data_IF_830137493389
#
_entry.id   IF_830137493389
#
_cell.length_a   1.000
_cell.length_b   1.000
_cell.length_c   1.000
_cell.angle_alpha   90.00
_cell.angle_beta   90.00
_cell.angle_gamma   90.00
#
_symmetry.space_group_name_H-M   'P 1'
#
loop_
_entity.id
_entity.type
_entity.pdbx_description
1 polymer ?
#
# COMPACT_ATOMS: atom_id res chain seq x y z
N UNK A 1 19.45 -21.35 -6.61
CA UNK A 1 18.42 -20.01 -6.65
C UNK A 1 18.89 -18.97 -5.01
N UNK A 2 18.96 -17.99 -4.69
CA UNK A 2 18.97 -17.51 -3.36
C UNK A 2 17.20 -17.73 -2.91
N UNK A 3 17.68 -17.30 -1.55
CA UNK A 3 15.96 -16.54 -1.16
C UNK A 3 15.98 -15.38 -1.71
N UNK A 4 14.77 -15.45 -1.92
CA UNK A 4 14.22 -13.82 -1.92
C UNK A 4 14.14 -12.49 -0.71
N UNK A 5 14.71 -11.58 -0.83
CA UNK A 5 15.20 -10.89 0.56
C UNK A 5 13.49 -10.96 1.61
N UNK A 6 12.62 -10.76 0.76
CA UNK A 6 11.74 -10.55 1.89
C UNK A 6 11.49 -11.86 2.67
N UNK A 7 12.20 -13.08 2.55
CA UNK A 7 11.87 -14.09 3.43
C UNK A 7 13.25 -14.08 4.64
N UNK A 8 13.81 -13.26 4.09
CA UNK A 8 15.38 -13.31 4.92
C UNK A 8 14.81 -12.61 6.11
N UNK A 9 13.88 -11.44 5.86
CA UNK A 9 13.49 -10.59 6.85
C UNK A 9 12.41 -11.19 7.35
N UNK A 10 11.64 -12.59 7.39
CA UNK A 10 10.57 -12.76 7.74
C UNK A 10 11.03 -13.75 8.91
N UNK A 11 9.87 -13.24 10.54
CA UNK A 11 9.59 -13.96 11.43
C UNK A 11 9.00 -14.85 11.79
N UNK A 12 8.89 -15.48 12.69
CA UNK A 12 8.35 -16.67 13.03
C UNK A 12 6.84 -16.93 12.92
N UNK A 13 6.37 -15.91 13.13
CA UNK A 13 4.83 -15.17 13.57
C UNK A 13 4.43 -14.74 11.63
N UNK A 14 4.93 -14.27 11.08
CA UNK A 14 4.98 -14.44 9.75
C UNK A 14 5.17 -15.47 8.50
N UNK A 15 5.48 -16.03 8.95
CA UNK A 15 5.90 -17.40 8.25
C UNK A 15 4.53 -18.38 9.02
N UNK A 16 4.38 -18.57 10.08
CA UNK A 16 3.22 -19.23 10.16
C UNK A 16 2.04 -18.32 10.31
N UNK A 17 1.96 -17.02 10.09
CA UNK A 17 0.48 -16.86 9.49
C UNK A 17 0.66 -16.91 7.56
N UNK A 18 1.38 -16.88 6.69
CA UNK A 18 1.66 -16.99 5.87
C UNK A 18 1.17 -18.63 5.23
N UNK A 19 1.67 -19.50 6.03
CA UNK A 19 1.10 -21.18 6.32
C UNK A 19 -0.38 -21.14 6.64
N UNK A 20 -0.36 -20.50 7.46
CA UNK A 20 -2.00 -20.24 8.24
C UNK A 20 -3.17 -20.34 7.20
N UNK A 21 -2.66 -19.04 6.01
CA UNK A 21 -3.39 -18.52 4.95
C UNK A 21 -3.65 -19.19 4.08
N UNK A 22 -2.20 -19.92 3.71
CA UNK A 22 -2.68 -21.25 2.66
C UNK A 22 -3.09 -21.90 3.08
N UNK A 23 -3.46 -22.66 4.21
CA UNK A 23 -4.32 -24.38 4.96
C UNK A 23 -5.55 -23.52 4.95
N UNK A 24 -6.09 -22.29 5.38
CA UNK A 24 -7.31 -22.10 5.65
C UNK A 24 -8.21 -21.82 4.15
N UNK A 25 -7.27 -20.26 3.28
CA UNK A 25 -7.61 -20.42 1.99
C UNK A 25 -8.13 -21.00 1.13
N UNK A 26 -7.17 -22.32 1.19
CA UNK A 26 -6.79 -23.11 0.10
C UNK A 26 -5.54 -22.10 -0.38
N UNK A 27 -4.48 -23.75 -0.91
CA UNK A 27 -3.43 -23.03 -2.17
C UNK A 27 -4.44 -22.37 -3.07
N UNK A 28 -3.72 -21.29 -3.57
CA UNK A 28 -3.96 -21.50 -5.27
C UNK A 28 -3.60 -22.39 -5.90
N UNK A 29 -4.79 -22.25 -6.57
CA UNK A 29 -4.97 -23.89 -7.45
C UNK A 29 -4.08 -24.49 -8.24
N UNK A 30 -3.14 -25.21 -8.51
CA UNK A 30 -1.95 -25.27 -9.58
C UNK A 30 -2.15 -26.37 -10.91
N UNK A 31 -2.24 -26.08 -11.63
CA UNK A 31 -3.12 -26.50 -12.54
C UNK A 31 -2.82 -25.96 -14.38
N UNK A 32 -3.60 -26.17 -15.24
CA UNK A 32 -3.59 -25.21 -16.62
C UNK A 32 -3.46 -23.71 -16.42
N UNK A 33 -4.44 -23.54 -15.07
CA UNK A 33 -4.36 -22.30 -14.69
C UNK A 33 -3.07 -21.48 -13.30
N UNK A 34 -2.40 -22.20 -13.44
CA UNK A 34 -1.15 -21.97 -12.06
C UNK A 34 -0.66 -20.64 -12.46
N UNK A 35 -1.13 -20.15 -13.40
CA UNK A 35 -0.46 -18.61 -13.71
C UNK A 35 -1.73 -17.60 -13.24
N UNK A 36 -3.12 -17.98 -13.01
CA UNK A 36 -4.03 -17.42 -12.76
C UNK A 36 -4.02 -17.10 -10.91
N UNK A 37 -4.05 -18.02 -10.28
CA UNK A 37 -3.84 -18.11 -9.00
C UNK A 37 -3.99 -17.23 -8.18
N UNK A 38 -5.51 -17.53 -8.06
CA UNK A 38 -6.44 -15.94 -7.58
C UNK A 38 -6.44 -16.47 -5.66
N UNK A 39 -6.71 -15.54 -4.52
CA UNK A 39 -6.63 -15.79 -3.50
C UNK A 39 -7.97 -15.83 -3.64
N UNK A 40 -8.83 -16.90 -2.78
CA UNK A 40 -9.93 -17.90 -3.06
C UNK A 40 -10.87 -16.67 -2.10
N UNK A 41 -12.30 -16.15 -2.40
CA UNK A 41 -12.87 -15.42 -1.78
C UNK A 41 -12.85 -13.80 -2.28
N UNK A 42 -11.97 -13.59 -3.46
CA UNK A 42 -11.60 -12.10 -3.19
C UNK A 42 -11.91 -11.70 -4.68
N UNK A 43 -12.73 -10.93 -4.45
CA UNK A 43 -13.32 -10.42 -5.95
C UNK A 43 -12.15 -9.38 -6.54
N UNK A 44 -11.72 -9.31 -7.41
CA UNK A 44 -10.65 -8.13 -7.69
C UNK A 44 -11.22 -7.79 -8.77
N UNK A 45 -12.46 -7.50 -9.49
CA UNK A 45 -13.37 -6.68 -10.07
C UNK A 45 -13.64 -5.30 -9.40
N UNK A 46 -14.62 -5.90 -8.01
CA UNK A 46 -14.87 -5.13 -7.24
C UNK A 46 -13.88 -4.32 -5.99
N UNK A 47 -12.68 -5.40 -5.91
CA UNK A 47 -12.06 -4.66 -4.89
C UNK A 47 -10.77 -3.94 -5.81
N UNK A 48 -10.70 -4.06 -6.74
CA UNK A 48 -9.51 -3.64 -7.60
C UNK A 48 -9.86 -2.63 -8.69
N UNK A 49 -11.31 -3.02 -8.96
CA UNK A 49 -11.40 -2.19 -10.17
C UNK A 49 -11.33 -2.72 -11.73
N UNK A 50 -10.59 -3.88 -11.44
CA UNK A 50 -10.00 -4.38 -12.83
C UNK A 50 -9.72 -6.06 -12.51
N UNK A 51 -10.53 -6.72 -12.90
CA UNK A 51 -10.19 -8.46 -13.11
C UNK A 51 -8.82 -9.07 -14.22
N UNK A 52 -7.81 -9.54 -13.18
CA UNK A 52 -7.01 -9.91 -14.54
C UNK A 52 -7.14 -10.95 -15.33
N UNK A 53 -8.50 -11.44 -14.75
CA UNK A 53 -8.72 -13.07 -15.52
C UNK A 53 -9.52 -12.76 -17.37
N UNK A 54 -9.82 -11.37 -17.04
CA UNK A 54 -10.36 -10.69 -18.28
C UNK A 54 -8.82 -10.75 -19.55
N UNK A 55 -7.73 -10.65 -19.21
CA UNK A 55 -6.91 -10.97 -19.70
C UNK A 55 -6.12 -12.25 -19.84
N UNK A 56 -6.34 -13.74 -19.36
CA UNK A 56 -5.50 -14.61 -19.42
C UNK A 56 -6.88 -15.25 -20.41
N UNK A 57 -5.94 -15.59 -21.50
CA UNK A 57 -6.42 -16.81 -22.59
C UNK A 57 -6.31 -18.40 -21.94
N UNK A 58 -7.08 -18.74 -22.23
CA UNK A 58 -7.37 -20.18 -22.19
C UNK A 58 -7.41 -21.19 -23.20
N UNK A 59 -6.49 -21.75 -23.61
CA UNK A 59 -6.61 -22.55 -25.19
C UNK A 59 -6.74 -23.87 -24.64
N UNK A 60 -7.86 -24.28 -25.55
CA UNK A 60 -8.19 -26.14 -24.48
C UNK A 60 -6.62 -26.89 -24.47
N UNK A 61 -5.73 -26.80 -25.41
CA UNK A 61 -4.47 -27.45 -25.35
C UNK A 61 -3.34 -26.97 -24.94
N UNK A 62 -3.30 -25.80 -24.37
CA UNK A 62 -2.01 -25.08 -24.03
C UNK A 62 -2.23 -24.80 -22.49
N UNK A 63 -1.12 -24.51 -22.14
CA UNK A 63 -1.16 -23.75 -20.71
C UNK A 63 -1.15 -21.94 -20.65
N UNK A 64 -2.30 -21.78 -19.71
CA UNK A 64 -2.87 -20.33 -19.65
C UNK A 64 -1.78 -19.60 -20.14
N UNK A 65 -2.50 -18.27 -21.38
CA UNK A 65 -1.43 -17.20 -21.57
C UNK A 65 -2.05 -15.90 -20.84
N UNK A 66 -1.20 -15.06 -20.23
CA UNK A 66 -1.90 -13.86 -20.46
C UNK A 66 -1.27 -12.60 -21.17
N UNK A 67 -2.30 -12.26 -21.58
CA UNK A 67 -2.12 -11.03 -22.74
C UNK A 67 -1.47 -9.56 -22.58
N UNK A 68 -0.19 -10.18 -22.39
CA UNK A 68 0.29 -8.75 -21.26
C UNK A 68 0.08 -7.61 -22.71
N UNK A 69 -0.17 -7.65 -24.25
CA UNK A 69 -0.29 -6.65 -25.68
C UNK A 69 -1.69 -6.30 -25.01
N UNK A 70 -2.92 -6.84 -24.75
CA UNK A 70 -4.17 -6.59 -25.15
C UNK A 70 -4.01 -5.71 -23.46
N UNK A 71 -3.64 -6.17 -22.84
CA UNK A 71 -3.83 -5.48 -21.37
C UNK A 71 -3.20 -4.11 -21.36
N UNK A 72 -2.09 -3.78 -22.32
CA UNK A 72 -0.62 -3.06 -22.91
C UNK A 72 -1.71 -1.73 -23.65
N UNK A 73 -2.49 -2.27 -24.37
CA UNK A 73 -3.25 -1.24 -25.35
C UNK A 73 -4.92 -0.75 -24.83
N UNK A 74 -5.12 -1.38 -23.63
CA UNK A 74 -6.34 -1.23 -22.88
C UNK A 74 -6.42 0.02 -22.38
N UNK A 75 -7.45 0.40 -21.29
CA UNK A 75 -8.05 1.06 -20.69
C UNK A 75 -6.79 0.80 -18.98
N UNK A 76 -6.84 -0.07 -19.09
CA UNK A 76 -6.30 -0.93 -17.77
C UNK A 76 -4.78 -0.89 -18.09
N UNK A 77 -4.06 -0.24 -18.84
CA UNK A 77 -2.47 -0.87 -18.92
C UNK A 77 -2.17 -0.25 -17.62
N UNK A 78 -2.31 0.95 -16.74
CA UNK A 78 -1.87 0.91 -16.07
C UNK A 78 -1.51 -0.32 -14.33
N UNK A 79 -2.26 -1.25 -15.16
CA UNK A 79 -1.81 -2.13 -13.81
C UNK A 79 -0.51 -2.85 -14.04
N UNK A 80 0.13 -2.75 -15.42
CA UNK A 80 1.55 -3.29 -15.64
C UNK A 80 2.31 -2.83 -14.67
N UNK A 81 2.41 -1.09 -14.03
CA UNK A 81 3.21 -0.49 -13.81
C UNK A 81 3.80 -0.86 -12.76
N UNK A 82 5.09 -0.77 -12.43
CA UNK A 82 5.60 -0.93 -11.39
C UNK A 82 5.19 -0.33 -9.77
N UNK A 83 4.59 -1.24 -8.70
CA UNK A 83 3.87 -0.61 -7.41
C UNK A 83 4.59 0.10 -6.68
N UNK A 84 6.38 0.01 -6.63
CA UNK A 84 7.56 0.53 -6.15
C UNK A 84 7.50 1.63 -6.55
N UNK A 85 7.41 2.64 -7.38
CA UNK A 85 8.13 4.11 -8.04
C UNK A 85 7.11 5.14 -6.85
N UNK A 86 7.47 5.16 -6.12
CA UNK A 86 6.86 6.35 -5.21
C UNK A 86 7.59 7.80 -6.00
N UNK A 87 6.20 9.03 -5.73
CA UNK A 87 6.87 10.62 -5.91
C UNK A 87 8.11 10.75 -5.38
N UNK A 88 8.06 11.77 -5.69
CA UNK A 88 9.89 12.25 -4.91
C UNK A 88 9.16 13.25 -3.73
N UNK A 89 9.66 13.11 -2.68
CA UNK A 89 9.08 14.15 -1.51
C UNK A 89 9.65 14.83 -1.28
N UNK A 90 9.81 16.30 -0.68
CA UNK A 90 10.31 17.63 -0.64
C UNK A 90 10.61 17.87 0.69
N UNK A 91 11.94 18.48 1.16
CA UNK A 91 11.98 18.38 2.79
C UNK A 91 10.95 19.69 3.06
N UNK A 92 10.71 20.62 2.24
CA UNK A 92 10.47 22.06 2.46
C UNK A 92 9.63 22.34 1.51
N UNK A 93 8.36 22.87 1.74
CA UNK A 93 8.21 23.88 0.60
C UNK A 93 8.66 24.78 -0.23
N UNK A 94 8.90 25.23 -1.58
CA UNK A 94 9.76 25.55 -2.10
C UNK A 94 8.75 27.00 -2.58
N UNK A 95 9.82 28.14 -2.50
CA UNK A 95 9.64 29.71 -2.44
C UNK A 95 8.78 29.66 -3.79
N UNK A 96 9.10 28.73 -4.98
CA UNK A 96 8.04 29.28 -6.29
C UNK A 96 6.44 28.95 -6.01
N UNK A 97 6.46 28.12 -4.90
CA UNK A 97 5.04 27.17 -4.33
C UNK A 97 4.44 28.29 -3.31
N UNK A 98 5.22 28.97 -2.27
CA UNK A 98 4.59 29.93 -1.27
C UNK A 98 4.08 31.14 -2.46
N UNK A 99 5.66 31.58 -3.51
CA UNK A 99 5.32 32.97 -4.47
C UNK A 99 3.84 32.59 -5.23
N UNK A 100 3.28 31.33 -5.75
CA UNK A 100 2.27 31.36 -6.51
C UNK A 100 0.80 31.59 -5.28
N UNK A 101 0.71 31.73 -4.42
CA UNK A 101 -0.08 32.08 -3.63
C UNK A 101 0.74 33.38 -2.77
N UNK A 102 -0.30 34.80 -3.48
CA UNK A 102 -0.06 35.62 -2.49
C UNK A 102 -0.33 36.21 -1.29
N UNK A 103 0.63 36.98 -0.79
CA UNK A 103 0.23 37.41 1.35
C UNK A 103 -1.20 37.08 1.21
N UNK A 104 -2.10 36.91 2.35
CA UNK A 104 -3.38 37.04 2.27
C UNK A 104 -3.48 38.63 2.85
N UNK A 105 -4.46 38.62 1.84
CA UNK A 105 -5.28 40.49 1.90
C UNK A 105 -6.18 40.05 3.04
N UNK A 106 -6.14 41.55 4.01
CA UNK A 106 -7.65 41.73 4.96
C UNK A 106 -8.73 40.93 4.37
N UNK A 107 -9.56 39.86 4.94
CA UNK A 107 -10.94 39.21 5.09
C UNK A 107 -12.25 39.34 5.45
N UNK A 108 -12.94 39.41 5.14
CA UNK A 108 -14.37 39.71 6.04
C UNK A 108 -15.31 38.10 6.15
N UNK A 109 -15.05 37.13 5.79
CA UNK A 109 -15.13 36.14 6.18
C UNK A 109 -14.88 35.40 7.66
N UNK A 110 -16.08 34.79 8.00
CA UNK A 110 -16.04 34.05 9.43
C UNK A 110 -14.68 33.22 9.44
N UNK A 111 -14.73 32.33 8.39
CA UNK A 111 -13.35 31.37 8.46
C UNK A 111 -11.99 31.85 8.70
N UNK A 112 -11.71 32.69 7.37
CA UNK A 112 -10.48 33.22 7.72
C UNK A 112 -9.98 34.26 8.19
N UNK A 113 -10.68 35.04 9.42
CA UNK A 113 -10.90 36.11 10.25
C UNK A 113 -10.69 35.05 11.68
N UNK A 114 -10.85 33.86 11.85
CA UNK A 114 -10.88 32.78 12.96
C UNK A 114 -9.00 33.09 13.42
N UNK A 115 -8.76 32.84 14.37
CA UNK A 115 -7.33 32.86 14.81
C UNK A 115 -6.89 31.57 14.39
N UNK A 116 -5.75 31.13 14.00
CA UNK A 116 -4.67 30.21 13.52
C UNK A 116 -5.00 29.13 14.57
N UNK A 117 -5.27 29.43 15.79
CA UNK A 117 -5.18 28.03 16.53
C UNK A 117 -6.81 27.48 16.24
N UNK A 118 -7.97 27.89 16.03
CA UNK A 118 -9.02 27.88 16.05
C UNK A 118 -9.26 26.88 14.64
N UNK A 119 -8.13 27.31 13.91
CA UNK A 119 -8.38 26.56 12.07
C UNK A 119 -7.40 25.20 12.25
N UNK A 120 -6.31 25.50 13.27
CA UNK A 120 -5.53 24.17 13.62
C UNK A 120 -6.91 23.35 14.43
N UNK A 121 -7.71 23.36 14.77
CA UNK A 121 -8.21 22.87 15.97
C UNK A 121 -9.47 22.30 14.87
N UNK A 122 -9.94 22.65 14.16
CA UNK A 122 -10.95 22.16 13.06
C UNK A 122 -10.20 21.58 12.02
N UNK A 123 -9.26 21.51 11.64
CA UNK A 123 -8.64 21.14 10.31
C UNK A 123 -8.32 19.48 11.31
N UNK A 124 -7.97 19.65 12.18
CA UNK A 124 -7.09 18.10 13.37
C UNK A 124 -8.42 17.40 13.17
N UNK A 125 -10.02 17.54 12.94
CA UNK A 125 -11.30 16.48 12.84
C UNK A 125 -11.60 16.53 11.61
N UNK A 126 -10.73 17.01 10.05
CA UNK A 126 -10.93 16.63 9.16
C UNK A 126 -11.28 15.61 8.46
N UNK A 127 -12.03 14.78 7.26
CA UNK A 127 -11.33 14.03 6.75
C UNK A 127 -10.05 14.17 5.95
N UNK A 128 -9.43 13.43 4.82
CA UNK A 128 -8.65 14.36 4.02
C UNK A 128 -9.31 14.83 3.10
N UNK A 129 -10.81 14.27 2.85
CA UNK A 129 -11.57 15.07 1.23
C UNK A 129 -12.11 16.52 1.69
N UNK A 130 -12.52 16.59 3.15
CA UNK A 130 -12.91 17.67 3.29
C UNK A 130 -11.60 18.87 4.13
N UNK A 131 -10.51 18.29 4.74
CA UNK A 131 -9.14 18.84 4.55
C UNK A 131 -8.95 19.76 3.41
N UNK A 132 -8.62 18.35 2.08
CA UNK A 132 -8.59 19.15 1.19
C UNK A 132 -9.22 20.21 0.04
N UNK A 133 -10.68 20.00 0.52
CA UNK A 133 -11.54 20.93 0.31
C UNK A 133 -10.97 22.35 0.57
N UNK A 134 -11.15 22.11 2.11
CA UNK A 134 -11.12 23.51 2.72
C UNK A 134 -9.81 24.55 2.28
N UNK A 135 -8.73 24.18 2.30
CA UNK A 135 -7.35 24.33 1.93
C UNK A 135 -7.38 24.89 0.45
N UNK A 136 -8.33 24.42 -0.14
CA UNK A 136 -8.50 24.90 -1.78
C UNK A 136 -9.84 25.96 -1.96
N UNK A 137 -10.38 26.44 -1.14
CA UNK A 137 -11.62 27.37 -1.15
C UNK A 137 -11.05 28.55 -1.53
N UNK A 138 -9.90 29.08 -0.78
CA UNK A 138 -9.53 30.73 -0.77
C UNK A 138 -8.08 30.52 -0.83
N UNK A 139 -6.84 31.88 -1.11
CA UNK A 139 -5.51 31.98 -1.39
C UNK A 139 -5.30 32.01 0.19
N UNK A 140 -6.54 32.52 1.36
CA UNK A 140 -5.40 32.59 3.07
C UNK A 140 -5.66 31.35 3.16
N UNK A 141 -6.37 30.55 3.03
CA UNK A 141 -6.02 28.69 3.11
C UNK A 141 -5.31 27.95 2.81
N UNK A 142 -5.29 28.42 1.26
CA UNK A 142 -3.96 27.69 0.83
C UNK A 142 -2.78 28.32 1.21
N UNK A 143 -2.68 29.23 1.78
CA UNK A 143 -1.29 29.79 1.95
C UNK A 143 -0.87 28.93 3.20
N UNK A 144 -2.14 28.62 4.30
CA UNK A 144 -1.88 28.43 5.47
C UNK A 144 -1.65 27.04 5.33
N UNK A 145 -1.92 25.84 4.15
CA UNK A 145 -1.94 24.41 3.84
C UNK A 145 -0.77 24.54 3.27
N UNK A 146 0.28 25.46 2.71
CA UNK A 146 1.87 25.71 2.65
C UNK A 146 2.34 25.72 3.59
N UNK A 147 2.42 26.26 4.65
CA UNK A 147 2.93 26.43 5.90
C UNK A 147 2.65 25.91 6.87
N UNK A 148 1.50 26.20 8.21
CA UNK A 148 1.19 25.88 9.34
C UNK A 148 0.62 24.90 9.42
N UNK A 149 -0.10 24.36 8.52
CA UNK A 149 -1.05 23.06 7.96
C UNK A 149 -0.45 21.78 7.12
N UNK A 150 0.86 21.62 7.21
CA UNK A 150 1.50 20.83 6.54
C UNK A 150 1.76 19.16 7.53
N UNK A 151 1.47 19.63 8.59
CA UNK A 151 1.82 18.54 9.67
C UNK A 151 0.21 17.42 9.81
N UNK A 152 -0.83 18.87 8.90
CA UNK A 152 -2.26 17.72 8.63
C UNK A 152 -2.43 16.83 7.45
N UNK A 153 -1.74 17.32 6.19
CA UNK A 153 -1.29 16.93 5.42
C UNK A 153 -0.22 15.66 5.29
N UNK A 154 0.52 15.69 5.96
CA UNK A 154 1.28 14.62 6.75
C UNK A 154 0.35 13.55 7.49
N UNK A 155 -0.37 13.92 8.30
CA UNK A 155 -1.36 13.14 8.88
C UNK A 155 -2.35 12.25 7.73
N UNK A 156 -2.94 12.71 7.05
CA UNK A 156 -3.65 12.18 5.93
C UNK A 156 -2.44 11.40 4.63
N UNK A 157 -1.96 11.42 4.53
CA UNK A 157 -0.86 10.43 3.70
C UNK A 157 -0.56 9.50 4.38
N UNK A 158 0.13 9.53 5.92
CA UNK A 158 0.91 8.70 6.76
C UNK A 158 -0.36 7.42 7.05
N UNK A 159 -1.91 8.05 7.38
CA UNK A 159 -3.46 7.33 7.20
C UNK A 159 -3.69 6.63 6.50
N UNK A 160 -2.85 6.63 4.89
CA UNK A 160 -2.61 5.95 3.71
C UNK A 160 -1.41 5.35 3.54
N UNK A 161 -1.64 3.98 4.24
CA UNK A 161 -0.35 3.28 4.18
C UNK A 161 0.03 2.55 2.86
N UNK A 162 -0.72 2.46 2.13
CA UNK A 162 -0.03 2.64 0.44
C UNK A 162 1.05 3.88 0.13
N UNK A 163 0.76 4.84 0.53
CA UNK A 163 1.17 5.68 -0.57
C UNK A 163 3.31 5.83 0.11
N UNK A 164 3.68 5.63 1.46
CA UNK A 164 5.01 5.41 1.72
C UNK A 164 5.39 4.08 1.79
N UNK A 165 6.84 4.11 1.42
CA UNK A 165 7.63 2.69 1.25
C UNK A 165 7.50 1.90 3.13
N UNK A 166 7.38 0.62 2.91
CA UNK A 166 7.73 -0.04 4.38
C UNK A 166 9.31 -0.35 4.01
N UNK A 167 10.06 0.38 5.97
CA UNK A 167 11.26 0.44 6.21
C UNK A 167 11.82 -1.55 6.27
N UNK A 168 10.86 -2.57 6.31
CA UNK A 168 11.08 -3.63 6.96
C UNK A 168 11.01 -4.36 5.32
N UNK A 169 10.40 -4.31 4.58
CA UNK A 169 9.87 -5.07 3.24
C UNK A 169 10.42 -4.54 2.02
N UNK A 170 10.39 -2.95 2.03
CA UNK A 170 10.81 -2.67 0.91
C UNK A 170 12.29 -1.92 0.62
N UNK A 171 12.85 -2.63 -0.49
CA UNK A 171 14.31 -2.79 -1.04
C UNK A 171 15.05 -0.98 -0.29
N UNK A 172 16.15 -1.31 0.42
CA UNK A 172 16.81 -0.32 0.72
C UNK A 172 17.05 1.17 -0.52
N UNK A 173 17.00 0.80 -1.47
CA UNK A 173 16.83 2.19 -2.57
C UNK A 173 15.91 2.63 -2.55
N UNK A 174 14.61 2.30 -1.96
CA UNK A 174 13.30 3.09 -2.11
C UNK A 174 13.17 3.64 -0.43
N UNK A 175 14.19 3.39 0.45
CA UNK A 175 13.70 3.90 1.58
C UNK A 175 14.95 5.21 1.55
N UNK A 176 15.48 5.60 0.93
CA UNK A 176 16.02 6.70 0.67
C UNK A 176 15.68 7.97 1.21
N UNK A 177 15.59 8.59 2.30
CA UNK A 177 15.24 9.79 2.84
C UNK A 177 15.15 10.75 2.78
N UNK A 178 16.24 11.29 1.91
CA UNK A 178 15.89 12.32 1.29
C UNK A 178 14.55 12.60 0.06
N UNK A 179 14.31 11.77 -0.61
CA UNK A 179 14.07 11.38 -2.01
C UNK A 179 12.25 10.82 -1.42
N UNK A 180 11.85 9.41 -0.49
CA UNK A 180 10.98 9.12 -0.42
C UNK A 180 10.18 9.93 0.33
N UNK A 181 9.04 9.89 0.83
CA UNK A 181 8.00 10.49 2.11
C UNK A 181 8.10 8.71 2.96
N UNK A 182 8.13 9.48 4.11
CA UNK A 182 8.14 8.37 5.06
C UNK A 182 7.69 8.66 7.21
N UNK A 183 7.52 8.15 7.17
CA UNK A 183 7.42 8.34 8.81
C UNK A 183 8.20 8.63 9.98
N UNK A 184 9.33 8.31 9.57
CA UNK A 184 10.64 8.39 10.18
C UNK A 184 11.39 9.21 9.75
N UNK A 185 11.53 8.79 8.67
CA UNK A 185 13.01 9.96 7.96
C UNK A 185 12.61 11.39 7.36
N UNK A 186 11.43 11.92 6.72
CA UNK A 186 10.67 12.79 6.54
C UNK A 186 10.25 13.53 7.46
N UNK A 187 10.90 15.19 6.99
CA UNK A 187 10.43 16.43 8.50
C UNK A 187 8.82 16.33 8.41
N UNK A 188 8.80 16.73 9.38
CA UNK A 188 7.21 17.00 9.98
C UNK A 188 6.19 17.94 9.23
N UNK A 189 7.05 18.87 8.37
CA UNK A 189 6.79 20.37 8.32
C UNK A 189 7.30 20.86 6.59
N UNK A 190 7.84 19.38 5.74
CA UNK A 190 7.84 19.20 4.49
C UNK A 190 6.80 19.25 3.70
N UNK A 191 6.53 19.20 2.57
CA UNK A 191 5.74 19.49 1.11
C UNK A 191 4.59 18.05 1.16
N UNK A 192 4.07 17.78 1.94
CA UNK A 192 3.24 16.70 2.48
C UNK A 192 2.07 16.49 1.76
N UNK A 193 1.22 18.48 1.54
CA UNK A 193 0.57 18.14 0.45
C UNK A 193 0.80 18.18 -0.85
N UNK A 194 2.15 18.70 -1.36
CA UNK A 194 2.57 18.35 -2.63
C UNK A 194 2.62 16.77 -3.03
N UNK A 195 3.09 16.11 -1.90
CA UNK A 195 3.00 13.91 -1.75
C UNK A 195 1.77 13.96 -2.12
N UNK A 196 1.24 14.45 -1.26
CA UNK A 196 -0.86 13.91 -1.10
C UNK A 196 -1.38 13.96 -2.38
N UNK A 197 -0.49 15.06 -3.46
CA UNK A 197 -1.76 15.14 -5.00
C UNK A 197 -0.96 14.74 -5.35
N UNK A 198 0.59 14.28 -5.82
CA UNK A 198 1.07 13.52 -6.63
C UNK A 198 0.75 11.96 -6.28
N UNK A 199 0.68 10.98 -5.15
CA UNK A 199 0.55 9.89 -4.72
C UNK A 199 -0.88 9.39 -5.24
N UNK A 200 -1.62 10.17 -5.54
CA UNK A 200 -3.04 10.31 -6.59
C UNK A 200 -2.28 9.78 -7.97
N UNK A 201 -1.68 10.31 -8.88
CA UNK A 201 -1.87 10.77 -10.29
C UNK A 201 -0.90 9.76 -10.86
N UNK A 202 -0.01 9.02 -10.47
CA UNK A 202 0.89 8.18 -11.29
C UNK A 202 0.63 6.81 -10.94
N UNK A 203 0.00 5.68 -12.88
CA UNK A 203 0.33 4.63 -12.77
C UNK A 203 0.72 3.69 -11.58
N UNK A 204 1.84 3.70 -10.91
CA UNK A 204 2.73 3.29 -10.37
C UNK A 204 1.95 3.11 -8.85
N UNK A 205 2.12 4.49 -8.41
CA UNK A 205 1.14 4.29 -7.15
C UNK A 205 -0.65 4.32 -7.34
N UNK A 206 -1.07 4.52 -8.58
CA UNK A 206 -2.40 3.09 -8.66
C UNK A 206 -2.38 1.91 -8.70
N UNK A 207 -1.45 1.43 -9.28
CA UNK A 207 -1.42 0.18 -8.55
C UNK A 207 -0.88 -0.58 -7.65
N UNK A 208 -0.16 0.56 -6.47
CA UNK A 208 0.07 0.06 -5.51
C UNK A 208 -0.92 0.19 -4.19
N UNK A 209 -2.23 1.05 -5.13
CA UNK A 209 -3.21 1.38 -4.23
C UNK A 209 -4.42 0.04 -4.17
N UNK A 210 -4.17 -0.42 -5.51
CA UNK A 210 -4.59 -1.62 -5.69
C UNK A 210 -4.72 -3.11 -5.34
N UNK A 211 -3.45 -3.06 -5.44
CA UNK A 211 -3.16 -4.28 -4.42
C UNK A 211 -2.82 -4.34 -3.17
N UNK A 212 -2.88 -3.09 -2.53
CA UNK A 212 -3.28 -2.93 -1.04
C UNK A 212 -4.97 -3.19 -0.65
N UNK A 213 -5.68 -2.38 -1.98
CA UNK A 213 -6.97 -2.90 -1.04
C UNK A 213 -7.37 -4.72 -1.64
N UNK A 214 -6.66 -5.07 -2.87
CA UNK A 214 -6.93 -6.61 -2.83
C UNK A 214 -5.97 -7.29 -1.45
N UNK A 215 -4.75 -6.87 -0.53
CA UNK A 215 -4.33 -7.35 -0.13
C UNK A 215 -4.96 -7.33 1.34
N UNK A 216 -5.69 -5.85 1.87
CA UNK A 216 -6.89 -5.81 2.85
C UNK A 216 -7.95 -6.57 2.85
N UNK A 217 -8.75 -7.02 1.12
CA UNK A 217 -9.63 -7.95 1.33
C UNK A 217 -9.25 -9.24 1.74
N UNK A 218 -8.51 -10.05 1.02
CA UNK A 218 -7.49 -10.91 1.58
C UNK A 218 -7.73 -11.14 2.82
N UNK A 219 -7.20 -10.54 3.90
CA UNK A 219 -6.55 -10.32 5.08
C UNK A 219 -8.62 -10.34 5.24
N UNK A 220 -9.30 -9.94 5.43
CA UNK A 220 -10.91 -9.86 5.95
C UNK A 220 -11.64 -11.67 5.55
N UNK A 221 -11.01 -11.58 4.42
CA UNK A 221 -11.69 -13.00 4.00
C UNK A 221 -10.79 -13.60 4.83
N UNK A 222 -9.60 -13.89 4.73
CA UNK A 222 -8.71 -14.57 5.89
C UNK A 222 -8.90 -14.60 7.43
N UNK A 223 -9.48 -13.95 7.62
CA UNK A 223 -9.95 -13.87 9.33
C UNK A 223 -11.28 -14.42 9.50
N UNK A 224 -12.17 -13.61 8.97
CA UNK A 224 -13.69 -14.30 8.88
C UNK A 224 -13.19 -16.51 8.81
N UNK A 225 -12.97 -16.58 7.50
CA UNK A 225 -12.47 -18.43 7.26
C UNK A 225 -12.21 -18.87 8.52
N UNK A 226 -10.45 -18.16 9.02
CA UNK A 226 -10.25 -19.12 10.24
C UNK A 226 -11.00 -18.99 11.29
N UNK A 227 -12.25 -17.77 11.62
CA UNK A 227 -12.58 -18.05 12.59
C UNK A 227 -14.09 -19.09 12.36
N UNK A 228 -14.58 -19.23 11.13
CA UNK A 228 -15.45 -20.84 10.83
C UNK A 228 -14.54 -21.68 11.09
N UNK A 229 -13.26 -21.86 10.77
CA UNK A 229 -12.50 -22.97 10.71
C UNK A 229 -12.35 -23.63 12.15
N UNK A 230 -12.22 -22.51 12.94
CA UNK A 230 -11.52 -22.82 14.60
C UNK A 230 -12.71 -23.19 15.37
N UNK A 231 -14.47 -22.95 14.65
CA UNK A 231 -14.77 -23.72 15.26
C UNK A 231 -15.52 -25.75 15.25
N UNK A 232 -14.45 -25.86 14.32
CA UNK A 232 -14.69 -27.15 13.66
C UNK A 232 -13.88 -27.93 14.41
N UNK A 233 -14.51 -29.40 14.43
CA UNK A 233 -13.78 -30.51 15.16
C UNK A 233 -12.40 -30.72 14.83
N UNK A 234 -11.97 -30.80 13.84
CA UNK A 234 -10.86 -30.87 12.55
C UNK A 234 -9.63 -29.63 13.28
N UNK A 235 -10.12 -28.27 13.73
CA UNK A 235 -9.28 -27.43 14.26
C UNK A 235 -7.77 -27.99 14.58
N UNK A 236 -8.22 -28.61 15.79
CA UNK A 236 -6.82 -29.03 16.37
C UNK A 236 -5.76 -29.71 15.28
N UNK A 237 -6.45 -30.57 14.48
CA UNK A 237 -5.28 -31.24 13.74
C UNK A 237 -5.03 -30.42 12.96
N UNK A 238 -5.18 -29.64 12.08
CA UNK A 238 -5.02 -28.44 11.16
C UNK A 238 -3.97 -27.74 12.17
N UNK A 239 -4.39 -26.92 13.12
CA UNK A 239 -3.64 -26.03 13.81
C UNK A 239 -1.71 -26.87 14.02
N UNK A 240 -2.24 -28.30 14.43
CA UNK A 240 -0.97 -29.04 14.68
C UNK A 240 0.06 -29.12 13.28
N UNK A 241 -0.99 -29.33 12.09
CA UNK A 241 -0.56 -29.67 10.88
C UNK A 241 0.24 -27.94 10.32
N UNK A 242 -0.61 -26.73 10.96
CA UNK A 242 -0.06 -25.64 10.45
C UNK A 242 1.32 -25.51 11.20
N UNK A 243 1.72 -25.87 12.53
CA UNK A 243 2.93 -25.92 13.19
C UNK A 243 3.94 -26.45 13.01
N UNK A 244 3.79 -27.98 12.42
CA UNK A 244 4.60 -28.55 11.96
C UNK A 244 5.04 -28.15 10.46
N UNK A 245 4.53 -27.05 9.83
CA UNK A 245 4.98 -26.81 8.52
C UNK A 245 5.49 -25.46 8.71
N UNK A 246 4.86 -24.86 9.34
CA UNK A 246 5.83 -23.38 10.06
C UNK A 246 7.71 -23.67 10.49
N UNK A 247 7.31 -24.85 11.07
CA UNK A 247 8.83 -25.35 11.70
C UNK A 247 9.54 -25.60 10.67
N UNK A 248 8.85 -26.34 9.83
CA UNK A 248 9.61 -27.65 8.64
C UNK A 248 10.11 -26.24 7.78
N UNK A 249 9.88 -24.54 7.24
CA UNK A 249 9.56 -23.47 6.63
C UNK A 249 11.03 -23.04 7.31
N UNK A 250 10.98 -22.53 8.48
CA UNK A 250 12.19 -21.74 9.66
C UNK A 250 13.08 -22.71 9.39
N UNK A 251 13.33 -24.40 9.88
CA UNK A 251 14.34 -25.38 9.62
C UNK A 251 15.04 -24.94 8.38
N UNK A 252 14.01 -25.16 7.28
CA UNK A 252 15.10 -25.11 5.72
C UNK A 252 15.37 -23.48 5.66
N UNK A 253 15.21 -22.21 6.03
CA UNK A 253 15.34 -21.16 6.28
C UNK A 253 16.94 -21.19 6.98
N UNK A 254 16.68 -21.74 7.97
CA UNK A 254 17.86 -21.58 8.72
C UNK A 254 19.40 -22.37 8.37
N UNK A 255 18.81 -23.86 7.63
CA UNK A 255 20.00 -24.47 6.79
C UNK A 255 20.19 -23.74 5.84
N UNK A 256 19.65 -22.86 4.92
CA UNK A 256 20.08 -21.85 4.11
C UNK A 256 20.91 -20.78 4.14
N UNK A 257 20.37 -20.03 5.49
CA UNK A 257 21.82 -19.12 5.67
C UNK A 257 22.76 -19.85 6.29
N UNK A 258 23.04 -20.54 7.04
CA UNK A 258 23.93 -21.50 7.02
C UNK A 258 24.79 -21.67 6.24
N UNK A 259 24.60 -22.47 4.83
CA UNK A 259 25.35 -22.91 3.76
C UNK A 259 25.72 -21.53 3.22
N UNK A 260 25.31 -19.77 3.11
CA UNK A 260 25.60 -18.60 2.55
C UNK A 260 26.97 -18.58 3.60
N UNK A 261 26.99 -18.68 4.89
CA UNK A 261 28.45 -18.45 5.89
C UNK A 261 29.17 -19.34 5.56
N UNK A 262 29.18 -20.44 4.68
CA UNK A 262 30.43 -20.95 4.67
C UNK A 262 30.90 -20.87 2.92
N UNK A 263 30.57 -20.08 1.98
CA UNK A 263 30.61 -19.39 1.01
C UNK A 263 31.32 -18.23 1.16
#
# INVERSE_FOLDING_TARGET
>A
MGIPLVYQKMRADHIRSIVGFELIMNKCEGGPYDGMSRIPNVDYAEVGGVDPEDYWKMPMLQEGRFEWRTVKASKDAWILARPNIFPRFYPEVSDGRLASVAEPDETSDVLTTLPIDIIHALVSVLDMKTFIFLVSTCRTMRRYAFTSLQPYARKHVLDLPWTTPFLDSDPPEFIDSQKQAHRVDSPHDGDWLLYLSHVHRTDSMRERRRIWAICEEAKKQYVKYRQIVRQQERWPKLEAKIDKKTMNVLAAMLALRADRSRR
#
